data_IF_683091194598
#
_entry.id   IF_683091194598
#
_cell.length_a   1.000
_cell.length_b   1.000
_cell.length_c   1.000
_cell.angle_alpha   90.00
_cell.angle_beta   90.00
_cell.angle_gamma   90.00
#
_symmetry.space_group_name_H-M   'P 1'
#
loop_
_entity.id
_entity.type
_entity.pdbx_description
1 polymer ?
#
# COMPACT_ATOMS: atom_id res chain seq x y z
N UNK A 1 4.68 8.20 -6.33
CA UNK A 1 4.07 7.10 -6.76
C UNK A 1 4.31 6.62 -5.53
N UNK A 2 2.95 5.85 -5.16
CA UNK A 2 2.93 4.60 -3.91
C UNK A 2 1.78 3.67 -4.84
N UNK A 3 2.55 2.51 -4.56
CA UNK A 3 1.55 1.53 -4.70
C UNK A 3 1.45 0.53 -3.17
N UNK A 4 0.25 0.43 -2.82
CA UNK A 4 -0.31 -0.72 -2.75
C UNK A 4 -0.82 -1.60 -3.03
N UNK A 5 -1.24 -2.69 -2.22
CA UNK A 5 -2.42 -3.85 -2.65
C UNK A 5 -3.61 -3.28 -3.31
N UNK A 6 -4.34 -3.82 -4.41
CA UNK A 6 -5.22 -2.80 -4.88
C UNK A 6 -6.57 -3.76 -4.57
N UNK A 7 -7.39 -2.60 -3.91
CA UNK A 7 -8.95 -2.95 -3.52
C UNK A 7 -9.40 -3.81 -5.40
N UNK A 8 -9.86 -4.95 -5.05
CA UNK A 8 -10.33 -5.71 -6.34
C UNK A 8 -11.85 -5.55 -6.05
N UNK A 9 -12.45 -5.86 -7.00
CA UNK A 9 -13.81 -6.43 -7.58
C UNK A 9 -14.07 -7.79 -7.51
N UNK A 10 -15.33 -8.22 -7.71
CA UNK A 10 -15.67 -10.34 -7.46
C UNK A 10 -14.90 -10.29 -8.78
N UNK A 11 -15.43 -9.20 -9.84
CA UNK A 11 -15.22 -9.69 -10.86
C UNK A 11 -13.81 -9.96 -11.57
N UNK A 12 -12.57 -8.33 -10.85
CA UNK A 12 -11.71 -8.67 -11.11
C UNK A 12 -10.41 -9.63 -10.83
N UNK A 13 -10.84 -10.45 -9.42
CA UNK A 13 -10.68 -11.27 -9.12
C UNK A 13 -10.93 -12.91 -9.35
N UNK A 14 -12.06 -12.82 -10.42
CA UNK A 14 -12.87 -14.24 -11.16
C UNK A 14 -11.58 -13.93 -12.44
N UNK A 15 -10.97 -12.78 -13.04
CA UNK A 15 -10.18 -12.66 -14.51
C UNK A 15 -8.73 -12.74 -13.49
N UNK A 16 -9.00 -12.04 -12.42
CA UNK A 16 -7.15 -13.19 -12.04
C UNK A 16 -6.63 -14.10 -12.05
N UNK A 17 -7.48 -15.12 -11.02
CA UNK A 17 -7.53 -16.55 -10.64
C UNK A 17 -7.32 -17.59 -12.53
N UNK A 18 -8.20 -16.82 -13.52
CA UNK A 18 -8.34 -17.76 -14.44
C UNK A 18 -6.70 -17.64 -14.87
N UNK A 19 -6.07 -16.42 -14.97
CA UNK A 19 -5.01 -16.49 -15.29
C UNK A 19 -4.00 -16.85 -14.56
N UNK A 20 -4.08 -17.08 -13.13
CA UNK A 20 -2.91 -17.64 -12.41
C UNK A 20 -3.09 -19.16 -12.57
N UNK A 21 -4.29 -19.96 -13.07
CA UNK A 21 -4.40 -20.65 -13.35
C UNK A 21 -3.86 -21.29 -14.54
N UNK A 22 -3.91 -20.59 -15.43
CA UNK A 22 -3.19 -20.97 -17.39
C UNK A 22 -1.62 -20.92 -16.54
N UNK A 23 -1.24 -19.68 -15.94
CA UNK A 23 0.52 -19.46 -15.90
C UNK A 23 1.19 -20.35 -14.77
N UNK A 24 0.18 -21.07 -14.21
CA UNK A 24 0.36 -21.73 -12.72
C UNK A 24 1.41 -21.22 -11.66
N UNK A 25 1.28 -19.80 -11.46
CA UNK A 25 1.97 -18.53 -10.63
C UNK A 25 0.74 -17.79 -10.43
N UNK A 26 0.78 -17.49 -8.44
CA UNK A 26 0.09 -16.57 -7.93
C UNK A 26 0.34 -14.65 -8.44
N UNK A 27 -0.66 -13.84 -8.32
CA UNK A 27 -0.33 -12.71 -9.18
C UNK A 27 -0.82 -12.01 -7.54
N UNK A 28 -0.01 -11.03 -7.80
CA UNK A 28 -0.17 -9.88 -6.60
C UNK A 28 -0.49 -8.81 -7.43
N UNK A 29 -1.81 -8.17 -7.32
CA UNK A 29 -2.64 -6.68 -7.46
C UNK A 29 -1.69 -5.46 -6.70
N UNK A 30 -1.35 -4.49 -7.65
CA UNK A 30 -0.90 -3.55 -6.63
C UNK A 30 -1.54 -2.46 -7.97
N UNK A 31 -1.90 -1.37 -6.75
CA UNK A 31 -2.65 0.36 -7.32
C UNK A 31 -1.46 1.13 -7.22
N UNK A 32 -1.10 1.55 -7.90
CA UNK A 32 -0.03 2.65 -7.98
C UNK A 32 -0.88 4.49 -7.76
N UNK A 33 -0.69 4.91 -6.81
CA UNK A 33 -1.55 6.29 -6.48
C UNK A 33 0.00 7.17 -6.07
N UNK A 34 -0.47 8.30 -7.39
CA UNK A 34 0.13 9.95 -6.70
C UNK A 34 0.00 10.56 -5.90
N UNK A 35 0.59 9.62 -4.55
CA UNK A 35 0.61 10.62 -3.26
C UNK A 35 1.83 11.42 -3.52
N UNK A 36 1.74 12.65 -2.83
CA UNK A 36 2.82 13.38 -1.91
C UNK A 36 3.53 13.51 -0.77
N UNK A 37 4.30 13.38 -0.83
CA UNK A 37 4.80 13.01 1.14
C UNK A 37 4.15 14.79 1.42
N UNK A 38 3.44 14.11 3.00
CA UNK A 38 3.31 15.47 3.56
C UNK A 38 4.22 15.84 4.46
N UNK A 39 4.78 17.38 4.95
CA UNK A 39 5.44 18.01 5.62
C UNK A 39 4.90 18.24 6.82
N UNK A 40 5.66 17.42 8.07
CA UNK A 40 5.12 17.45 9.30
C UNK A 40 6.19 17.96 10.00
N UNK A 41 4.95 18.87 11.28
CA UNK A 41 6.16 19.75 12.08
C UNK A 41 7.03 18.66 13.23
N UNK A 42 7.88 19.13 13.94
CA UNK A 42 8.80 18.30 14.49
C UNK A 42 7.84 17.09 15.61
N UNK A 43 6.61 17.83 16.26
CA UNK A 43 5.63 17.40 17.19
C UNK A 43 4.97 16.14 16.16
N UNK A 44 4.71 16.07 15.26
CA UNK A 44 4.14 15.57 14.92
C UNK A 44 4.98 14.55 14.20
N UNK A 45 6.38 14.52 14.16
CA UNK A 45 7.24 13.70 13.47
C UNK A 45 7.78 13.09 14.47
N UNK A 46 7.82 13.23 15.86
CA UNK A 46 8.28 12.30 17.19
C UNK A 46 6.80 11.39 17.35
N UNK A 47 5.79 12.15 17.13
CA UNK A 47 4.85 10.97 17.19
C UNK A 47 4.75 9.66 16.54
N UNK A 48 5.07 9.99 14.85
CA UNK A 48 5.38 8.98 14.11
C UNK A 48 6.28 8.25 14.20
N UNK A 49 7.48 8.57 14.55
CA UNK A 49 8.50 7.95 15.28
C UNK A 49 8.32 6.91 16.41
N UNK A 50 7.60 7.60 17.19
CA UNK A 50 7.36 6.77 18.15
C UNK A 50 6.13 5.34 18.02
N UNK A 51 5.49 5.55 17.28
CA UNK A 51 4.67 4.41 17.11
C UNK A 51 5.59 3.57 16.33
N UNK A 52 6.66 4.00 14.51
CA UNK A 52 7.03 2.94 14.02
C UNK A 52 8.10 2.11 15.09
N UNK A 53 8.39 2.48 16.14
CA UNK A 53 9.71 1.86 17.13
C UNK A 53 8.65 0.99 17.66
N UNK A 54 7.31 1.12 18.41
CA UNK A 54 6.75 0.58 19.06
C UNK A 54 6.06 -1.23 18.25
N UNK A 55 5.57 -0.63 16.58
CA UNK A 55 5.35 -1.54 16.42
C UNK A 55 6.14 -2.53 15.29
N UNK A 56 7.29 -2.02 15.26
CA UNK A 56 8.15 -1.98 14.15
C UNK A 56 7.71 -2.25 12.50
N UNK A 57 7.37 -0.98 12.18
CA UNK A 57 6.91 -1.21 10.73
C UNK A 57 7.50 0.57 10.54
N UNK A 58 7.58 1.17 9.09
CA UNK A 58 7.65 2.37 8.90
C UNK A 58 6.36 2.95 8.16
N UNK A 59 5.65 4.16 8.60
CA UNK A 59 5.17 4.68 8.04
C UNK A 59 5.18 5.94 7.48
N UNK A 60 4.64 6.35 6.30
CA UNK A 60 5.27 7.50 5.23
C UNK A 60 3.96 8.50 5.06
N UNK A 61 3.70 9.83 6.14
CA UNK A 61 2.99 10.78 5.56
C UNK A 61 2.54 10.96 3.85
N UNK A 62 1.42 11.05 3.79
CA UNK A 62 1.33 11.81 2.58
C UNK A 62 0.10 13.21 2.42
N UNK A 63 -0.10 13.78 1.62
CA UNK A 63 -1.00 14.68 1.44
C UNK A 63 -2.30 13.45 0.35
N UNK A 64 -3.48 13.91 1.15
CA UNK A 64 -4.80 13.58 0.53
C UNK A 64 -5.44 14.27 -0.22
#
# INVERSE_FOLDING_TARGET
>A
MICSLSKLSENHLKEINQLETEIKTPLLAFSCYEVKSAILTDDALAKVESLEKKLGISLVAVNT
#
